data_IF_342235220245
#
_entry.id   IF_342235220245
#
_cell.length_a   1.000
_cell.length_b   1.000
_cell.length_c   1.000
_cell.angle_alpha   90.00
_cell.angle_beta   90.00
_cell.angle_gamma   90.00
#
_symmetry.space_group_name_H-M   'P 1'
#
loop_
_entity.id
_entity.type
_entity.pdbx_description
1 polymer ?
#
# COMPACT_ATOMS: atom_id res chain seq x y z
N UNK A 1 5.41 34.39 -15.64
CA UNK A 1 4.51 33.26 -15.27
C UNK A 1 5.38 32.00 -14.81
N UNK A 2 6.45 31.47 -14.97
CA UNK A 2 6.88 30.50 -14.53
C UNK A 2 7.55 30.74 -13.15
N UNK A 3 7.74 31.53 -12.69
CA UNK A 3 8.24 32.30 -10.61
C UNK A 3 6.92 32.29 -10.32
N UNK A 4 5.66 32.99 -10.51
CA UNK A 4 4.24 32.33 -9.84
C UNK A 4 3.93 31.26 -9.96
N UNK A 5 4.16 30.05 -10.69
CA UNK A 5 3.64 29.11 -10.41
C UNK A 5 4.83 28.17 -9.92
N UNK A 6 5.86 28.09 -9.88
CA UNK A 6 7.02 27.38 -8.50
C UNK A 6 6.38 27.87 -7.44
N UNK A 7 5.98 29.61 -7.53
CA UNK A 7 5.61 30.05 -6.07
C UNK A 7 4.00 28.88 -5.18
N UNK A 8 3.37 28.75 -6.30
CA UNK A 8 2.45 28.19 -5.67
C UNK A 8 2.35 26.44 -5.86
N UNK A 9 3.14 26.17 -6.56
CA UNK A 9 3.76 24.77 -6.40
C UNK A 9 4.13 24.12 -5.07
N UNK A 10 4.96 25.36 -4.67
CA UNK A 10 5.83 25.39 -3.28
C UNK A 10 4.99 25.28 -2.33
N UNK A 11 4.20 26.30 -2.37
CA UNK A 11 3.17 26.63 -0.74
C UNK A 11 2.01 25.24 -0.76
N UNK A 12 1.45 24.92 -2.07
CA UNK A 12 0.87 23.33 -2.01
C UNK A 12 1.86 22.29 -1.16
N UNK A 13 3.49 22.34 -1.56
CA UNK A 13 4.08 21.72 -0.88
C UNK A 13 3.72 21.43 0.21
N UNK A 14 4.27 22.67 0.94
CA UNK A 14 4.37 22.80 2.62
C UNK A 14 3.44 22.13 3.22
N UNK A 15 2.06 22.56 2.47
CA UNK A 15 0.60 22.86 3.08
C UNK A 15 0.04 20.97 3.09
N UNK A 16 0.76 20.40 2.17
CA UNK A 16 0.85 18.87 1.81
C UNK A 16 1.45 17.67 3.03
N UNK A 17 3.01 18.99 2.97
CA UNK A 17 3.53 17.87 4.00
C UNK A 17 3.53 18.92 5.55
N UNK A 18 2.54 19.27 5.90
CA UNK A 18 2.40 20.04 7.03
C UNK A 18 1.95 19.17 8.05
N UNK A 19 0.96 18.08 7.29
CA UNK A 19 0.38 17.51 8.36
C UNK A 19 1.41 15.92 8.68
N UNK A 20 2.03 15.78 8.00
CA UNK A 20 3.46 14.60 8.72
C UNK A 20 4.54 15.48 9.15
N UNK A 21 5.25 17.01 8.99
CA UNK A 21 5.59 17.42 10.09
C UNK A 21 5.01 17.51 11.85
N UNK A 22 3.61 17.65 10.98
CA UNK A 22 3.03 17.84 12.77
C UNK A 22 2.72 16.43 13.44
N UNK A 23 3.14 15.42 12.88
CA UNK A 23 2.99 14.24 13.57
C UNK A 23 3.94 13.88 13.82
N UNK A 24 5.37 14.42 13.41
CA UNK A 24 6.77 14.35 13.38
C UNK A 24 7.08 14.58 14.73
N UNK A 25 6.84 16.38 14.74
CA UNK A 25 6.64 17.35 15.96
C UNK A 25 6.15 16.64 17.08
N UNK A 26 5.22 16.40 17.57
CA UNK A 26 3.71 15.63 18.02
C UNK A 26 4.72 14.86 18.45
N UNK A 27 5.35 13.54 17.63
CA UNK A 27 5.94 12.12 18.02
C UNK A 27 7.12 12.44 19.28
N UNK A 28 7.71 13.80 19.20
CA UNK A 28 9.30 13.81 20.16
C UNK A 28 8.46 15.13 21.81
N UNK A 29 6.65 15.47 21.41
CA UNK A 29 6.63 16.21 22.67
C UNK A 29 6.52 15.13 23.59
N UNK A 30 6.58 15.90 25.06
CA UNK A 30 6.11 15.50 26.08
C UNK A 30 4.53 15.27 26.52
N UNK A 31 4.13 14.60 27.65
CA UNK A 31 2.64 13.99 27.76
C UNK A 31 2.03 15.63 28.38
N UNK A 32 2.64 16.33 28.52
CA UNK A 32 2.14 17.42 30.17
C UNK A 32 1.71 18.47 28.02
N UNK A 33 3.04 18.87 27.49
CA UNK A 33 2.77 19.21 26.18
C UNK A 33 1.39 19.20 25.37
N UNK A 34 1.61 17.53 25.14
CA UNK A 34 0.67 17.42 24.22
C UNK A 34 -0.91 17.27 24.73
N UNK A 35 -0.98 17.45 26.40
CA UNK A 35 -2.06 17.84 26.84
C UNK A 35 -2.64 18.80 27.16
N UNK A 36 -1.46 19.46 26.74
CA UNK A 36 -1.78 21.76 26.32
C UNK A 36 -2.24 21.72 25.06
N UNK A 37 -1.73 21.13 24.02
CA UNK A 37 -2.18 20.87 22.76
C UNK A 37 -3.19 20.72 22.48
N UNK A 38 -3.35 19.15 22.92
CA UNK A 38 -4.88 18.37 22.62
C UNK A 38 -6.49 18.52 23.40
N UNK A 39 -6.01 18.97 24.50
CA UNK A 39 -6.96 19.17 25.52
C UNK A 39 -8.26 19.61 25.10
N UNK A 40 -8.47 21.56 23.77
CA UNK A 40 -9.47 22.06 23.73
C UNK A 40 -9.90 21.51 22.72
N UNK A 41 -9.54 20.55 22.18
CA UNK A 41 -9.84 19.86 20.70
C UNK A 41 -10.92 18.73 21.10
N UNK A 42 -10.31 17.83 22.00
CA UNK A 42 -10.38 16.53 22.78
C UNK A 42 -11.58 16.62 23.76
N UNK A 43 -11.26 17.74 24.38
CA UNK A 43 -12.43 17.53 25.92
C UNK A 43 -13.62 18.64 25.42
N UNK A 44 -13.90 19.16 24.23
CA UNK A 44 -14.90 20.23 23.86
C UNK A 44 -14.44 21.67 24.62
N UNK A 45 -13.63 22.20 25.63
CA UNK A 45 -13.53 23.11 26.19
C UNK A 45 -13.51 24.22 25.45
N UNK A 46 -13.93 25.51 26.15
CA UNK A 46 -13.79 26.93 25.57
C UNK A 46 -12.20 27.44 25.49
N UNK A 47 -11.60 26.85 24.65
CA UNK A 47 -10.28 27.67 23.94
C UNK A 47 -9.95 27.59 22.90
N UNK A 48 -8.91 28.28 22.17
CA UNK A 48 -8.16 27.71 21.01
C UNK A 48 -6.75 26.70 20.90
N UNK A 49 -6.88 25.80 20.06
CA UNK A 49 -5.63 25.29 19.93
C UNK A 49 -5.04 25.96 19.82
N UNK A 50 -3.58 25.43 20.83
CA UNK A 50 -2.63 26.48 20.82
C UNK A 50 -1.48 25.60 19.25
N UNK A 51 -1.59 26.18 18.08
CA UNK A 51 -0.50 25.82 17.44
C UNK A 51 0.89 25.57 17.52
N UNK A 52 1.79 24.90 18.56
CA UNK A 52 2.87 24.88 18.77
C UNK A 52 3.40 23.52 17.57
N UNK A 53 4.19 24.06 17.11
CA UNK A 53 5.11 23.27 15.43
C UNK A 53 6.37 22.84 16.30
N UNK A 54 6.80 23.06 17.41
CA UNK A 54 7.92 22.28 17.66
C UNK A 54 7.99 22.37 19.41
N UNK A 55 8.74 20.99 20.21
CA UNK A 55 8.45 20.50 21.20
C UNK A 55 9.17 21.61 21.88
N UNK A 56 9.23 21.97 23.30
CA UNK A 56 9.91 22.58 23.85
C UNK A 56 10.77 22.13 24.95
N UNK A 57 10.54 20.87 25.15
CA UNK A 57 11.60 19.52 25.20
C UNK A 57 11.43 18.30 24.74
N UNK A 58 12.23 18.23 23.61
CA UNK A 58 11.99 17.13 22.88
C UNK A 58 12.21 15.73 23.87
N UNK A 59 11.42 14.50 23.55
CA UNK A 59 11.48 13.76 24.73
C UNK A 59 11.43 12.16 23.43
N UNK A 60 12.50 11.18 23.74
CA UNK A 60 12.36 9.91 22.89
C UNK A 60 11.05 8.65 24.06
N UNK A 61 10.54 9.29 24.90
CA UNK A 61 9.89 8.64 26.02
C UNK A 61 8.76 8.05 25.19
N UNK A 62 7.85 8.31 24.46
CA UNK A 62 6.95 7.85 23.58
C UNK A 62 7.27 7.04 22.46
N UNK A 63 8.61 6.80 21.82
CA UNK A 63 9.02 6.04 21.06
C UNK A 63 9.51 4.55 22.12
N UNK A 64 10.31 5.06 23.21
CA UNK A 64 10.83 3.65 24.61
C UNK A 64 9.44 2.94 24.81
N UNK A 65 8.52 3.58 25.12
CA UNK A 65 6.92 3.15 25.43
C UNK A 65 7.01 2.63 24.13
N UNK A 66 6.63 2.58 23.20
CA UNK A 66 6.14 1.96 21.96
C UNK A 66 6.75 0.41 21.67
N UNK A 67 8.08 0.66 21.88
CA UNK A 67 9.27 -0.18 21.20
C UNK A 67 9.66 -1.05 22.33
N UNK A 68 9.72 -0.95 23.60
CA UNK A 68 10.20 -1.87 24.88
C UNK A 68 8.63 -2.17 25.52
N UNK A 69 7.64 -1.13 25.47
CA UNK A 69 6.59 -1.32 26.61
C UNK A 69 5.17 -1.67 25.95
N UNK A 70 4.93 -1.78 24.91
CA UNK A 70 4.17 -2.42 23.76
C UNK A 70 4.36 -3.41 22.85
N UNK A 71 4.23 -4.66 23.72
CA UNK A 71 4.67 -5.94 22.77
C UNK A 71 3.12 -6.35 21.98
N UNK A 72 2.18 -5.54 21.70
CA UNK A 72 1.20 -5.81 20.85
C UNK A 72 1.13 -4.71 19.68
N UNK A 73 2.22 -3.96 19.88
CA UNK A 73 2.39 -3.03 18.64
C UNK A 73 3.27 -3.86 18.06
N UNK A 74 4.40 -4.99 18.34
CA UNK A 74 5.27 -6.05 17.61
C UNK A 74 4.50 -7.29 16.73
N UNK A 75 3.56 -7.57 17.60
CA UNK A 75 2.69 -8.58 16.91
C UNK A 75 1.78 -8.01 15.75
N UNK A 76 1.58 -6.59 15.71
CA UNK A 76 0.61 -6.16 15.08
C UNK A 76 1.40 -5.78 13.73
N UNK A 77 2.53 -4.94 13.99
CA UNK A 77 3.73 -4.55 13.08
C UNK A 77 3.99 -6.34 12.40
N UNK A 78 4.52 -7.15 12.99
CA UNK A 78 4.40 -8.44 11.82
C UNK A 78 3.48 -9.00 11.49
N UNK A 79 2.51 -8.84 11.77
CA UNK A 79 1.18 -9.43 11.03
C UNK A 79 1.22 -8.47 9.36
N UNK A 80 1.80 -7.57 9.75
CA UNK A 80 1.00 -6.47 8.54
C UNK A 80 2.41 -6.74 7.67
N UNK A 81 3.51 -7.12 7.80
CA UNK A 81 4.79 -7.61 7.56
C UNK A 81 4.48 -9.01 6.58
N UNK A 82 3.94 -10.00 7.57
CA UNK A 82 3.23 -11.22 6.98
C UNK A 82 2.15 -11.30 5.64
N UNK A 83 1.28 -9.90 6.23
CA UNK A 83 -0.58 -9.89 5.79
C UNK A 83 0.53 -9.57 3.66
N UNK A 84 0.88 -8.27 4.02
CA UNK A 84 1.69 -7.83 2.98
C UNK A 84 2.69 -8.50 2.06
N UNK A 85 3.60 -8.90 2.58
CA UNK A 85 4.70 -9.38 1.91
C UNK A 85 3.90 -11.03 1.54
N UNK A 86 2.96 -11.80 2.05
CA UNK A 86 2.29 -13.16 1.59
C UNK A 86 1.54 -12.38 0.27
N UNK A 87 0.52 -11.49 0.41
CA UNK A 87 -0.03 -10.82 -0.35
C UNK A 87 1.29 -10.60 -1.71
N UNK A 88 2.22 -9.57 -1.84
CA UNK A 88 2.67 -9.66 -2.77
C UNK A 88 3.60 -10.54 -3.44
N UNK A 89 3.84 -11.32 -2.52
CA UNK A 89 4.38 -12.45 -3.01
C UNK A 89 3.80 -13.59 -3.77
N UNK A 90 2.50 -13.49 -3.41
CA UNK A 90 1.37 -14.40 -4.25
C UNK A 90 0.83 -13.20 -5.39
N UNK A 91 1.04 -12.17 -5.27
CA UNK A 91 0.85 -11.74 -6.73
C UNK A 91 1.64 -11.50 -8.29
N UNK A 92 3.43 -11.60 -7.48
CA UNK A 92 4.53 -12.20 -8.06
C UNK A 92 4.26 -13.61 -8.59
N UNK A 93 4.05 -13.99 -8.36
CA UNK A 93 3.89 -15.66 -8.54
C UNK A 93 2.64 -16.14 -9.42
N UNK A 94 1.62 -15.48 -9.04
CA UNK A 94 0.23 -16.26 -9.88
C UNK A 94 0.18 -15.03 -10.79
N UNK A 95 0.59 -13.40 -10.46
CA UNK A 95 -0.32 -12.28 -11.22
C UNK A 95 0.73 -11.65 -12.41
N UNK A 96 2.46 -12.37 -12.21
CA UNK A 96 2.85 -12.07 -13.47
C UNK A 96 2.98 -12.50 -14.51
N UNK A 97 2.93 -13.93 -14.50
CA UNK A 97 2.79 -14.91 -15.47
C UNK A 97 1.22 -14.93 -16.34
N UNK A 98 0.05 -14.56 -14.96
CA UNK A 98 -0.84 -13.97 -15.96
C UNK A 98 -1.27 -12.81 -16.64
N UNK A 99 -0.17 -11.86 -16.33
CA UNK A 99 -0.27 -10.68 -17.34
C UNK A 99 0.34 -11.27 -18.30
N UNK A 100 1.35 -11.93 -18.63
CA UNK A 100 2.28 -12.03 -19.51
C UNK A 100 1.22 -12.73 -20.36
N UNK A 101 0.70 -14.40 -19.80
CA UNK A 101 -0.17 -14.92 -20.80
C UNK A 101 -1.06 -13.99 -21.39
N UNK A 102 -1.83 -13.00 -20.76
CA UNK A 102 -2.72 -12.41 -21.29
C UNK A 102 -1.77 -11.01 -22.27
N UNK A 103 -0.92 -10.98 -21.96
CA UNK A 103 -0.25 -9.85 -23.45
C UNK A 103 0.03 -10.44 -24.92
N UNK A 104 0.73 -11.88 -24.39
CA UNK A 104 1.46 -12.52 -25.06
C UNK A 104 0.51 -13.69 -26.34
N UNK A 105 -0.24 -14.58 -25.54
CA UNK A 105 -0.69 -15.60 -25.70
C UNK A 105 -1.98 -15.03 -26.50
N UNK A 106 -2.53 -15.93 -27.75
CA UNK A 106 -3.50 -15.60 -28.14
C UNK A 106 -4.34 -17.40 -27.84
N UNK A 107 -5.94 -16.60 -27.49
CA UNK A 107 -6.37 -18.21 -26.73
C UNK A 107 -7.92 -17.75 -27.50
N UNK A 108 -8.59 -18.77 -27.51
CA UNK A 108 -10.44 -18.53 -27.58
C UNK A 108 -10.85 -17.68 -26.43
N UNK A 109 -11.74 -16.72 -26.38
CA UNK A 109 -12.24 -16.18 -25.01
C UNK A 109 -11.10 -14.98 -24.52
N UNK A 110 -9.83 -14.85 -24.60
CA UNK A 110 -9.49 -14.00 -24.59
C UNK A 110 -9.67 -12.80 -24.44
N UNK A 111 -10.32 -12.30 -25.07
CA UNK A 111 -11.11 -10.73 -24.83
C UNK A 111 -12.13 -10.72 -23.91
N UNK A 112 -13.04 -11.84 -23.96
CA UNK A 112 -14.24 -11.56 -22.72
C UNK A 112 -13.59 -12.18 -21.90
N UNK A 113 -12.76 -12.73 -21.25
CA UNK A 113 -12.18 -12.95 -19.95
C UNK A 113 -11.30 -11.68 -19.32
N UNK A 114 -10.29 -10.95 -20.40
CA UNK A 114 -9.94 -9.76 -19.89
C UNK A 114 -11.09 -8.39 -19.81
N UNK A 115 -12.31 -8.78 -20.34
CA UNK A 115 -13.52 -7.50 -20.27
C UNK A 115 -13.71 -7.90 -18.46
N UNK A 116 -14.40 -9.14 -18.37
CA UNK A 116 -14.76 -9.39 -17.19
C UNK A 116 -13.78 -9.18 -16.30
N UNK A 117 -12.44 -9.31 -15.87
CA UNK A 117 -11.09 -9.28 -15.47
C UNK A 117 -11.06 -7.53 -14.80
N UNK A 118 -11.29 -6.67 -15.78
CA UNK A 118 -11.35 -5.40 -16.16
C UNK A 118 -12.50 -4.89 -14.89
N UNK A 119 -14.37 -5.87 -15.29
CA UNK A 119 -15.28 -5.67 -14.66
C UNK A 119 -15.01 -5.89 -13.22
N UNK A 120 -14.13 -6.93 -12.76
CA UNK A 120 -14.15 -7.34 -11.15
C UNK A 120 -12.95 -6.59 -10.56
N UNK A 121 -12.19 -5.93 -11.72
CA UNK A 121 -11.22 -4.57 -11.04
C UNK A 121 -11.79 -3.44 -10.29
N UNK A 122 -13.10 -2.77 -11.11
CA UNK A 122 -13.93 -1.80 -10.71
C UNK A 122 -14.69 -2.13 -9.89
N UNK A 123 -15.27 -2.93 -9.32
CA UNK A 123 -15.99 -3.73 -8.32
C UNK A 123 -15.53 -3.00 -6.79
N UNK A 124 -15.93 -2.31 -6.28
CA UNK A 124 -15.74 -1.92 -4.48
C UNK A 124 -15.63 -3.10 -3.80
N UNK A 125 -14.86 -3.07 -2.72
CA UNK A 125 -14.65 -4.65 -1.99
C UNK A 125 -15.89 -4.33 -0.90
N UNK A 126 -16.82 -3.21 -0.68
CA UNK A 126 -17.52 -3.28 0.48
C UNK A 126 -19.06 -4.15 -0.42
N UNK A 127 -19.11 -4.25 -1.62
CA UNK A 127 -20.03 -4.78 -2.78
C UNK A 127 -19.62 -6.50 -2.75
N UNK A 128 -18.48 -6.81 -2.53
CA UNK A 128 -17.78 -8.03 -2.71
C UNK A 128 -17.92 -8.76 -1.44
N UNK A 129 -17.83 -8.08 -0.13
CA UNK A 129 -17.27 -8.13 1.29
C UNK A 129 -18.56 -9.34 1.80
N UNK A 130 -19.63 -9.07 1.54
CA UNK A 130 -20.59 -10.12 1.85
C UNK A 130 -20.31 -11.92 1.31
N UNK A 131 -19.83 -11.54 0.19
CA UNK A 131 -19.31 -12.77 -0.79
C UNK A 131 -18.36 -13.49 -0.67
N UNK A 132 -17.06 -12.42 -0.30
CA UNK A 132 -15.91 -13.19 0.37
C UNK A 132 -16.19 -13.76 1.89
N UNK A 133 -16.64 -13.28 2.65
CA UNK A 133 -17.04 -13.80 3.47
C UNK A 133 -17.66 -15.03 3.92
N UNK A 134 -18.79 -15.38 2.87
CA UNK A 134 -19.51 -16.61 3.32
C UNK A 134 -18.88 -17.41 2.41
N UNK A 135 -17.85 -17.64 1.11
CA UNK A 135 -16.79 -18.04 0.50
C UNK A 135 -15.37 -18.86 1.72
N UNK A 136 -15.27 -17.98 2.67
CA UNK A 136 -13.99 -17.52 3.78
C UNK A 136 -14.85 -18.86 4.64
N UNK A 137 -16.10 -18.71 5.11
CA UNK A 137 -16.54 -19.21 6.56
C UNK A 137 -16.50 -20.71 5.90
N UNK A 138 -17.44 -20.60 4.65
CA UNK A 138 -17.55 -22.56 4.01
C UNK A 138 -15.79 -22.98 3.96
N UNK A 139 -14.99 -21.99 3.56
CA UNK A 139 -13.74 -22.69 3.69
C UNK A 139 -12.29 -22.95 4.84
N UNK A 140 -13.18 -22.20 5.74
CA UNK A 140 -12.69 -22.15 6.99
C UNK A 140 -11.68 -21.56 7.44
N UNK A 141 -11.37 -20.14 6.66
CA UNK A 141 -10.56 -19.36 6.18
C UNK A 141 -10.85 -18.05 7.11
N UNK A 142 -12.18 -17.90 7.99
CA UNK A 142 -11.87 -16.62 8.63
C UNK A 142 -11.18 -16.72 9.48
N UNK A 143 -10.75 -15.29 10.55
CA UNK A 143 -10.08 -15.73 11.63
C UNK A 143 -8.96 -15.82 11.43
N UNK A 144 -7.78 -15.62 9.93
CA UNK A 144 -6.81 -16.10 9.90
C UNK A 144 -6.04 -15.19 8.76
N UNK A 145 -4.80 -15.47 8.80
CA UNK A 145 -4.01 -14.39 8.24
C UNK A 145 -4.27 -14.60 6.50
N UNK A 146 -4.75 -16.37 6.41
CA UNK A 146 -5.00 -16.67 4.92
C UNK A 146 -6.01 -16.78 4.42
N UNK A 147 -7.13 -16.38 5.23
CA UNK A 147 -8.70 -15.49 4.58
C UNK A 147 -8.48 -14.37 3.71
N UNK A 148 -7.33 -13.47 4.59
CA UNK A 148 -6.70 -12.00 4.01
C UNK A 148 -6.03 -12.02 2.99
N UNK A 149 -5.01 -13.20 2.69
CA UNK A 149 -3.47 -13.12 1.81
C UNK A 149 -4.50 -13.76 0.64
N UNK A 150 -5.31 -15.14 0.39
CA UNK A 150 -5.95 -15.81 -0.64
C UNK A 150 -6.93 -15.05 -1.49
N UNK A 151 -7.45 -13.98 -0.81
CA UNK A 151 -8.44 -13.31 -1.94
C UNK A 151 -7.59 -12.56 -2.57
N UNK A 152 -6.74 -11.78 -1.91
CA UNK A 152 -6.06 -10.69 -2.18
C UNK A 152 -4.72 -10.84 -3.64
N UNK A 153 -4.14 -12.02 -2.93
CA UNK A 153 -3.58 -13.01 -4.53
C UNK A 153 -3.70 -12.76 -5.64
N UNK A 154 -4.80 -13.22 -5.33
CA UNK A 154 -6.34 -13.27 -6.87
C UNK A 154 -6.39 -11.32 -7.23
N UNK A 155 -5.77 -10.46 -7.07
CA UNK A 155 -6.51 -9.32 -7.15
C UNK A 155 -6.09 -8.73 -8.86
N UNK A 156 -7.31 -8.31 -9.04
CA UNK A 156 -7.06 -7.86 -11.01
C UNK A 156 -6.08 -6.79 -11.35
N UNK A 157 -6.33 -5.83 -10.36
CA UNK A 157 -5.61 -4.70 -10.19
C UNK A 157 -4.35 -4.54 -10.85
N UNK A 158 -3.38 -5.79 -10.10
CA UNK A 158 -1.83 -5.29 -10.70
C UNK A 158 -1.48 -6.38 -11.55
N UNK A 159 -2.22 -7.14 -12.24
CA UNK A 159 -2.12 -7.92 -13.36
C UNK A 159 -2.33 -7.11 -14.44
N UNK A 160 -3.72 -6.25 -14.64
CA UNK A 160 -4.13 -5.19 -15.79
C UNK A 160 -2.73 -4.23 -15.45
N UNK A 161 -2.21 -3.10 -14.32
CA UNK A 161 -0.89 -2.50 -14.38
C UNK A 161 0.39 -3.55 -15.46
N UNK A 162 0.87 -4.67 -14.89
CA UNK A 162 1.62 -5.68 -15.67
C UNK A 162 1.77 -5.87 -16.98
N UNK A 163 -0.16 -6.33 -16.98
CA UNK A 163 -0.19 -6.71 -18.81
C UNK A 163 0.02 -4.80 -19.39
N UNK A 164 -0.49 -4.23 -19.12
CA UNK A 164 0.16 -2.86 -20.41
C UNK A 164 1.27 -3.03 -20.47
N UNK A 165 2.61 -3.30 -19.45
CA UNK A 165 3.60 -3.15 -19.31
C UNK A 165 4.02 -4.32 -21.00
N UNK A 166 3.84 -5.27 -20.29
CA UNK A 166 3.85 -6.77 -21.48
C UNK A 166 3.20 -6.46 -22.51
N UNK A 167 2.32 -5.67 -22.32
CA UNK A 167 1.23 -5.64 -24.13
C UNK A 167 2.75 -4.28 -25.01
N UNK A 168 3.40 -3.41 -24.13
CA UNK A 168 4.04 -2.65 -24.81
C UNK A 168 5.19 -3.23 -25.37
N UNK A 169 6.11 -4.52 -25.41
CA UNK A 169 7.26 -4.29 -25.67
C UNK A 169 7.65 -4.71 -27.16
N UNK A 170 8.03 -4.27 -27.98
CA UNK A 170 7.99 -4.76 -29.15
C UNK A 170 8.44 -6.09 -29.57
N UNK A 171 7.14 -6.55 -30.69
CA UNK A 171 7.05 -7.81 -31.21
C UNK A 171 8.68 -8.18 -32.03
N UNK A 172 9.42 -7.05 -32.27
CA UNK A 172 10.31 -7.43 -33.10
C UNK A 172 11.66 -8.13 -32.50
N UNK A 173 11.88 -7.62 -30.76
CA UNK A 173 12.39 -8.10 -29.90
C UNK A 173 11.97 -9.56 -29.48
N UNK A 174 10.86 -10.36 -29.60
CA UNK A 174 10.45 -10.96 -29.51
C UNK A 174 10.69 -12.26 -30.67
N UNK A 175 10.71 -11.84 -31.84
CA UNK A 175 11.17 -12.13 -33.14
C UNK A 175 12.08 -12.42 -33.30
N UNK A 176 13.07 -11.74 -32.56
CA UNK A 176 14.60 -12.00 -32.41
C UNK A 176 15.07 -12.89 -31.87
N UNK A 177 14.96 -13.38 -30.98
CA UNK A 177 14.95 -13.93 -29.67
C UNK A 177 14.40 -15.35 -29.98
N UNK A 178 13.11 -15.51 -30.92
CA UNK A 178 12.58 -16.53 -31.31
C UNK A 178 13.92 -17.33 -33.16
N UNK A 179 14.53 -16.29 -33.33
CA UNK A 179 15.51 -17.09 -34.55
C UNK A 179 16.83 -17.23 -33.72
N UNK A 180 17.10 -16.94 -32.56
CA UNK A 180 18.51 -17.20 -31.60
C UNK A 180 17.72 -18.59 -31.27
N UNK A 181 16.54 -19.14 -31.00
CA UNK A 181 16.51 -20.31 -30.90
C UNK A 181 15.60 -20.74 -29.16
N UNK A 182 15.43 -19.65 -28.72
CA UNK A 182 14.63 -18.91 -27.51
C UNK A 182 13.66 -19.37 -27.61
N UNK A 183 12.72 -20.50 -26.47
CA UNK A 183 11.60 -21.25 -26.68
C UNK A 183 10.62 -20.24 -25.64
N UNK A 184 9.19 -20.04 -25.44
CA UNK A 184 8.43 -19.23 -24.81
C UNK A 184 8.76 -18.81 -23.15
N UNK A 185 9.00 -20.05 -22.73
CA UNK A 185 9.63 -19.78 -21.65
C UNK A 185 10.85 -19.11 -21.58
N UNK A 186 11.24 -19.17 -21.86
CA UNK A 186 13.07 -18.45 -22.44
C UNK A 186 12.74 -16.54 -22.23
N UNK A 187 11.66 -16.91 -23.31
CA UNK A 187 11.33 -15.39 -24.11
C UNK A 187 10.90 -14.76 -22.33
N UNK A 188 9.69 -15.47 -21.56
CA UNK A 188 9.22 -14.82 -20.74
C UNK A 188 10.35 -14.73 -19.75
N UNK A 189 11.55 -15.45 -19.15
CA UNK A 189 12.45 -14.84 -18.20
C UNK A 189 13.75 -14.77 -18.62
N UNK A 190 14.41 -13.90 -20.04
CA UNK A 190 15.17 -13.43 -20.19
C UNK A 190 14.90 -12.13 -20.99
N UNK A 191 13.65 -11.91 -21.70
CA UNK A 191 13.35 -10.80 -22.33
C UNK A 191 11.63 -10.25 -21.76
N UNK A 192 10.89 -10.90 -21.47
CA UNK A 192 10.01 -10.22 -20.75
C UNK A 192 9.74 -9.61 -19.06
N UNK A 193 10.59 -10.50 -18.29
CA UNK A 193 10.82 -10.20 -16.75
C UNK A 193 11.78 -8.79 -17.15
N UNK A 194 12.64 -8.66 -17.78
CA UNK A 194 13.39 -7.59 -17.62
C UNK A 194 12.75 -6.41 -18.74
N UNK A 195 12.32 -6.18 -19.64
CA UNK A 195 11.68 -5.18 -20.19
C UNK A 195 10.21 -4.99 -19.10
N UNK A 196 9.63 -6.42 -19.33
CA UNK A 196 8.21 -5.82 -17.59
C UNK A 196 8.38 -5.78 -16.29
N UNK A 197 9.53 -5.28 -15.74
CA UNK A 197 9.92 -5.01 -14.68
C UNK A 197 9.70 -4.03 -14.49
N UNK A 198 9.27 -2.41 -14.86
CA UNK A 198 9.20 -0.90 -15.14
C UNK A 198 7.64 -1.37 -13.98
N UNK A 199 6.86 -2.27 -15.13
CA UNK A 199 5.15 -2.57 -14.88
C UNK A 199 4.76 -3.64 -13.23
N UNK A 200 6.19 -4.66 -13.41
CA UNK A 200 6.10 -5.16 -11.92
C UNK A 200 6.31 -4.84 -10.69
N UNK A 201 7.40 -3.57 -10.84
CA UNK A 201 7.72 -2.54 -9.55
C UNK A 201 6.53 -1.56 -9.21
N UNK A 202 5.84 -1.01 -9.93
CA UNK A 202 5.08 -0.45 -10.08
C UNK A 202 3.68 -0.99 -9.27
N UNK A 203 3.42 -2.23 -9.39
CA UNK A 203 2.28 -2.75 -9.18
C UNK A 203 2.81 -3.23 -7.45
N UNK A 204 3.96 -3.48 -7.95
CA UNK A 204 4.27 -3.77 -5.92
C UNK A 204 4.25 -2.98 -5.46
N UNK A 205 4.88 -1.45 -5.94
CA UNK A 205 4.93 -0.09 -4.86
C UNK A 205 3.15 0.21 -4.79
N UNK A 206 2.58 0.00 -5.98
CA UNK A 206 1.11 0.45 -5.51
C UNK A 206 0.36 -0.65 -4.44
N UNK A 207 0.60 -2.16 -4.62
CA UNK A 207 0.15 -3.07 -3.57
C UNK A 207 0.75 -2.51 -1.85
N UNK A 208 2.25 -2.31 -1.98
CA UNK A 208 2.38 -2.39 -0.93
C UNK A 208 1.73 -0.98 -0.19
N UNK A 209 1.47 -0.27 -0.36
CA UNK A 209 0.91 1.01 -0.14
C UNK A 209 -0.86 0.64 0.17
N UNK A 210 -1.08 0.07 -0.31
CA UNK A 210 -2.38 -0.44 -0.50
C UNK A 210 -2.91 -1.36 0.62
N UNK A 211 -1.94 -2.78 0.38
CA UNK A 211 -2.08 -3.52 1.76
C UNK A 211 -1.53 -3.75 3.22
N UNK A 212 -0.27 -2.41 2.71
CA UNK A 212 0.42 -1.88 4.36
C UNK A 212 -1.08 -1.30 5.23
N UNK A 213 -1.67 -0.64 4.34
CA UNK A 213 -2.94 0.00 5.35
C UNK A 213 -4.30 -0.54 4.86
N UNK A 214 -4.15 -1.43 5.08
CA UNK A 214 -5.58 -2.65 4.96
C UNK A 214 -6.44 -2.63 6.17
N UNK A 215 -7.39 -1.89 6.07
CA UNK A 215 -8.58 -1.82 7.46
C UNK A 215 -10.10 -2.92 7.04
N UNK A 216 -10.49 -2.65 6.08
CA UNK A 216 -11.23 -2.98 6.09
C UNK A 216 -11.78 -4.56 6.32
N UNK A 217 -11.04 -5.39 5.02
CA UNK A 217 -10.67 -6.83 5.59
C UNK A 217 -10.24 -7.52 7.11
N UNK A 218 -8.96 -7.00 7.37
CA UNK A 218 -8.89 -7.55 9.05
C UNK A 218 -10.02 -7.34 9.55
N UNK A 219 -10.49 -5.82 9.53
CA UNK A 219 -11.74 -5.76 10.47
C UNK A 219 -12.86 -7.00 9.99
N UNK A 220 -13.31 -6.71 9.27
CA UNK A 220 -14.65 -7.94 8.75
C UNK A 220 -14.48 -9.45 8.73
N UNK A 221 -13.28 -9.98 8.67
CA UNK A 221 -12.69 -11.05 8.72
C UNK A 221 -11.84 -11.65 9.77
N UNK A 222 -11.15 -10.78 10.67
CA UNK A 222 -10.48 -11.43 11.81
C UNK A 222 -11.02 -11.22 13.00
N UNK A 223 -11.38 -11.98 13.69
CA UNK A 223 -11.80 -11.63 15.24
C UNK A 223 -10.80 -11.90 16.22
N UNK A 224 -9.79 -12.63 16.33
CA UNK A 224 -8.91 -12.50 17.22
C UNK A 224 -7.81 -11.58 16.97
N UNK A 225 -7.73 -10.75 17.95
CA UNK A 225 -7.02 -9.23 18.14
C UNK A 225 -5.57 -9.43 18.13
N UNK A 226 -5.23 -10.33 18.13
CA UNK A 226 -3.51 -11.15 18.32
C UNK A 226 -3.25 -11.04 16.29
N UNK A 227 -4.61 -11.29 15.26
CA UNK A 227 -4.10 -11.39 14.48
C UNK A 227 -4.25 -10.21 13.57
N UNK A 228 -4.43 -8.78 14.22
CA UNK A 228 -4.80 -7.51 13.53
C UNK A 228 -3.31 -7.14 13.09
N UNK A 229 -3.88 -6.59 12.05
CA UNK A 229 -2.08 -5.91 11.59
C UNK A 229 -2.40 -4.33 12.17
N UNK A 230 -1.36 -3.80 11.88
CA UNK A 230 -0.89 -2.46 12.43
C UNK A 230 -1.55 -1.23 12.14
N UNK A 231 -2.29 -1.51 11.02
CA UNK A 231 -3.13 -0.46 10.72
C UNK A 231 -4.73 -0.27 11.35
N UNK A 232 -4.49 -1.87 12.40
CA UNK A 232 -6.20 -1.41 13.15
C UNK A 232 -4.96 -0.73 14.65
N UNK A 233 -4.53 -0.59 14.97
CA UNK A 233 -3.50 -0.29 16.29
C UNK A 233 -4.09 0.91 16.80
N UNK A 234 -4.11 2.30 15.97
CA UNK A 234 -4.31 3.16 16.11
C UNK A 234 -5.87 4.07 16.59
N UNK A 235 -6.72 3.21 17.14
CA UNK A 235 -8.46 3.04 16.95
C UNK A 235 -8.60 4.49 18.72
N UNK A 236 -7.91 4.36 19.03
CA UNK A 236 -8.65 4.96 20.86
C UNK A 236 -6.84 6.14 20.96
N UNK A 237 -7.27 7.28 20.20
CA UNK A 237 -6.35 8.43 20.85
C UNK A 237 -7.24 8.76 22.08
N UNK A 238 -6.30 8.49 23.18
CA UNK A 238 -6.72 9.17 24.47
C UNK A 238 -5.88 10.30 24.90
N UNK A 239 -5.67 11.53 25.71
CA UNK A 239 -5.33 12.30 26.09
C UNK A 239 -3.57 12.04 26.73
N UNK A 240 -4.25 11.11 27.42
CA UNK A 240 -2.88 10.23 27.79
C UNK A 240 -1.93 9.18 27.46
N UNK A 241 -2.26 9.09 26.12
CA UNK A 241 -1.95 7.74 25.17
C UNK A 241 -1.39 8.50 23.72
N UNK A 242 -1.60 9.66 23.29
CA UNK A 242 -1.31 10.64 22.59
C UNK A 242 0.14 10.95 21.87
N UNK A 243 0.80 10.92 23.10
CA UNK A 243 2.50 10.45 22.48
C UNK A 243 2.92 9.35 22.47
N UNK A 244 1.95 8.49 22.55
CA UNK A 244 2.12 6.57 21.81
C UNK A 244 1.97 6.76 20.49
N UNK A 245 0.55 7.53 20.33
CA UNK A 245 -0.50 6.99 19.09
C UNK A 245 0.74 7.94 17.97
N UNK A 246 1.21 9.23 17.97
CA UNK A 246 2.02 10.08 17.58
C UNK A 246 3.18 9.23 17.12
N UNK A 247 3.96 8.58 18.18
CA UNK A 247 4.84 7.94 17.70
C UNK A 247 4.86 6.73 16.47
N UNK A 248 3.61 6.00 17.29
CA UNK A 248 3.31 5.06 16.53
C UNK A 248 2.79 5.41 14.71
N UNK A 249 1.99 6.29 14.64
CA UNK A 249 2.14 6.98 13.47
C UNK A 249 3.50 7.03 12.87
N UNK A 250 4.49 7.63 13.18
CA UNK A 250 5.67 7.73 12.42
C UNK A 250 6.33 6.78 12.02
N UNK A 251 6.41 5.72 13.15
CA UNK A 251 6.75 4.38 12.75
C UNK A 251 5.87 3.71 11.94
N UNK A 252 4.45 3.48 11.48
CA UNK A 252 3.91 2.54 10.62
C UNK A 252 4.22 3.69 9.35
N UNK A 253 4.34 5.00 9.51
CA UNK A 253 4.73 5.63 7.94
C UNK A 253 5.79 5.55 7.51
N UNK A 254 6.88 5.09 8.05
CA UNK A 254 8.18 4.72 7.73
C UNK A 254 8.06 3.87 6.70
N UNK A 255 7.59 2.97 6.61
CA UNK A 255 7.81 1.56 5.74
C UNK A 255 7.13 1.87 4.77
N UNK A 256 6.34 2.93 4.19
CA UNK A 256 5.06 3.36 3.23
C UNK A 256 6.05 4.18 2.48
N UNK A 257 6.57 5.36 3.22
CA UNK A 257 7.37 6.39 2.84
C UNK A 257 8.56 5.54 2.01
N UNK A 258 9.25 4.69 2.93
CA UNK A 258 10.68 3.76 2.28
C UNK A 258 10.41 3.25 0.72
N UNK A 259 9.23 2.75 0.79
CA UNK A 259 8.77 2.09 -0.36
C UNK A 259 8.25 2.83 -1.25
N UNK A 260 7.81 3.93 -1.08
CA UNK A 260 7.25 4.87 -2.58
C UNK A 260 8.82 5.68 -2.55
N UNK A 261 9.28 5.95 -2.02
CA UNK A 261 10.97 6.58 -2.40
C UNK A 261 11.39 6.24 -3.34
N UNK A 262 11.74 4.27 -2.94
CA UNK A 262 12.57 3.60 -3.72
C UNK A 262 11.79 3.48 -5.23
N UNK A 263 10.27 3.51 -4.65
CA UNK A 263 9.62 2.98 -6.58
C UNK A 263 8.90 4.35 -7.54
N UNK A 264 9.29 5.46 -6.65
CA UNK A 264 8.26 6.57 -7.49
C UNK A 264 9.11 6.77 -9.05
N UNK A 265 10.05 6.29 -9.34
CA UNK A 265 10.88 6.65 -10.85
C UNK A 265 9.87 5.47 -11.39
N UNK A 266 9.41 4.32 -11.25
CA UNK A 266 8.84 3.00 -11.90
C UNK A 266 7.55 3.92 -11.86
N UNK A 267 6.84 4.55 -11.03
CA UNK A 267 5.31 4.84 -10.87
C UNK A 267 5.23 5.91 -12.17
N UNK A 268 6.55 7.14 -12.20
CA UNK A 268 6.41 7.61 -13.07
C UNK A 268 6.41 7.32 -14.77
N UNK A 269 7.10 6.16 -14.85
CA UNK A 269 6.93 5.52 -15.94
C UNK A 269 5.83 4.73 -16.37
N UNK A 270 5.77 4.22 -15.57
CA UNK A 270 3.57 3.94 -15.32
C UNK A 270 2.89 4.80 -15.74
N UNK A 271 2.50 5.88 -15.49
CA UNK A 271 1.87 6.97 -15.85
C UNK A 271 2.39 7.37 -17.51
N UNK A 272 3.39 7.67 -17.76
CA UNK A 272 3.74 8.18 -19.14
C UNK A 272 3.72 7.01 -20.11
N UNK A 273 3.81 5.82 -19.71
CA UNK A 273 3.38 4.50 -20.93
C UNK A 273 1.80 5.14 -21.11
N UNK A 274 1.53 4.71 -19.73
CA UNK A 274 -0.38 5.01 -20.52
C UNK A 274 -0.89 6.23 -21.58
N UNK A 275 -0.07 7.47 -21.32
CA UNK A 275 -0.37 8.57 -21.68
C UNK A 275 0.15 8.79 -23.50
N UNK A 276 1.03 8.18 -23.87
CA UNK A 276 1.76 8.41 -24.82
C UNK A 276 1.09 7.45 -26.18
N UNK A 277 -0.10 6.72 -26.01
CA UNK A 277 -0.87 5.84 -26.98
C UNK A 277 -2.73 6.76 -27.04
N UNK A 278 -2.19 8.00 -26.96
CA UNK A 278 -3.03 8.88 -27.94
C UNK A 278 -2.72 9.80 -29.68
#
# INVERSE_FOLDING_TARGET
>A
MKKTGTFICVCFALLAAFPVFFLAAGSLMGAGELKELLQPILTGGEGFASWKMFPRYPTLRSYVELLLDSPEFFVMFWNSVKLTGGILAGQILVGVPAAWGFARFSFPGKKLLFIIYIALMMMPFQVMMLSNYLVLDRLGLLDTLTGIILPAVFSTFPVFIMYRFFEGIPEALMEAARLDGAGEFMLFIRVGLPLGSPGIISAMVLGFLEYWNLIEQPMAFLKTKSLWPLSLFLPNISLEKAGLAFAASVVVLLPAVLVFLAGQDYLEQGIISTAIKE
#
